data_IF_758446177832
#
_entry.id   IF_758446177832
#
_cell.length_a   1.000
_cell.length_b   1.000
_cell.length_c   1.000
_cell.angle_alpha   90.00
_cell.angle_beta   90.00
_cell.angle_gamma   90.00
#
_symmetry.space_group_name_H-M   'P 1'
#
loop_
_entity.id
_entity.type
_entity.pdbx_description
1 polymer ?
#
# COMPACT_ATOMS: atom_id res chain seq x y z
N UNK A 1 16.95 -3.20 -7.19
CA UNK A 1 15.79 -2.73 -6.46
C UNK A 1 14.64 -2.93 -7.01
N UNK A 2 14.12 -4.55 -6.99
CA UNK A 2 12.73 -4.51 -7.51
C UNK A 2 11.39 -4.64 -7.07
N UNK A 3 11.30 -5.13 -5.51
CA UNK A 3 10.49 -5.56 -4.66
C UNK A 3 9.31 -4.77 -4.49
N UNK A 4 9.73 -3.17 -3.96
CA UNK A 4 9.43 -2.50 -3.49
C UNK A 4 9.08 -1.69 -4.22
N UNK A 5 9.86 -1.09 -5.52
CA UNK A 5 9.45 -0.22 -6.52
C UNK A 5 8.39 -0.83 -7.42
N UNK A 6 8.20 -2.08 -7.34
CA UNK A 6 6.85 -2.42 -8.19
C UNK A 6 5.16 -2.48 -7.36
N UNK A 7 5.45 -2.37 -5.92
CA UNK A 7 4.57 -1.75 -5.18
C UNK A 7 4.25 -0.18 -5.23
N UNK A 8 5.25 0.47 -5.22
CA UNK A 8 5.23 1.58 -5.98
C UNK A 8 4.58 2.04 -7.42
N UNK A 9 4.86 1.42 -8.05
CA UNK A 9 4.40 1.33 -9.28
C UNK A 9 3.13 1.05 -9.60
N UNK A 10 2.86 0.27 -9.07
CA UNK A 10 1.07 -0.56 -9.00
C UNK A 10 0.31 0.46 -8.16
N UNK A 11 0.68 1.11 -6.85
CA UNK A 11 -0.04 2.22 -6.79
C UNK A 11 -0.06 3.59 -7.39
N UNK A 12 0.77 3.92 -7.88
CA UNK A 12 1.18 5.25 -7.99
C UNK A 12 1.60 5.34 -9.55
N UNK A 13 1.46 4.60 -10.01
CA UNK A 13 1.75 4.61 -11.62
C UNK A 13 3.46 5.04 -11.81
N UNK A 14 3.52 5.12 -13.01
CA UNK A 14 4.92 5.46 -13.90
C UNK A 14 5.44 6.98 -13.93
N UNK A 15 4.41 7.66 -13.37
CA UNK A 15 4.76 8.72 -12.97
C UNK A 15 5.93 9.84 -12.14
N UNK A 16 6.06 10.86 -12.87
CA UNK A 16 7.17 11.04 -11.76
C UNK A 16 6.54 11.95 -10.47
N UNK A 17 6.70 11.62 -9.44
CA UNK A 17 6.06 11.93 -8.14
C UNK A 17 6.52 13.77 -7.80
N UNK A 18 6.14 14.88 -7.81
CA UNK A 18 7.09 16.08 -7.51
C UNK A 18 7.30 15.74 -6.18
N UNK A 19 8.76 16.86 -6.13
CA UNK A 19 8.94 16.59 -4.67
C UNK A 19 7.77 17.43 -3.44
N UNK A 20 7.70 18.14 -3.60
CA UNK A 20 6.67 19.16 -3.05
C UNK A 20 5.30 18.03 -1.89
N UNK A 21 5.53 17.22 -3.18
CA UNK A 21 3.77 16.06 -2.79
C UNK A 21 4.61 15.37 -2.04
N UNK A 22 5.85 15.02 -1.83
CA UNK A 22 6.16 14.08 -0.88
C UNK A 22 6.03 13.72 0.31
N UNK A 23 5.44 14.63 0.99
CA UNK A 23 5.06 14.51 2.36
C UNK A 23 3.44 13.88 2.73
N UNK A 24 2.98 14.12 1.31
CA UNK A 24 1.08 13.58 1.32
C UNK A 24 1.38 12.10 1.03
N UNK A 25 2.62 11.59 0.14
CA UNK A 25 2.44 10.37 -0.27
C UNK A 25 2.71 9.55 0.78
N UNK A 26 3.81 10.14 1.62
CA UNK A 26 4.18 9.21 2.54
C UNK A 26 2.74 9.47 3.77
N UNK A 27 2.14 9.88 4.19
CA UNK A 27 1.34 10.60 4.97
C UNK A 27 0.07 9.24 4.42
N UNK A 28 -0.21 9.42 3.00
CA UNK A 28 -1.14 8.48 2.35
C UNK A 28 -0.48 6.62 2.58
N UNK A 29 1.25 6.71 2.29
CA UNK A 29 1.85 5.46 2.54
C UNK A 29 1.41 5.10 4.48
N UNK A 30 1.30 5.79 5.18
CA UNK A 30 2.03 5.61 6.60
C UNK A 30 0.36 5.35 7.09
N UNK A 31 -0.61 6.44 7.24
CA UNK A 31 -1.70 6.31 7.45
C UNK A 31 -2.81 5.60 6.81
N UNK A 32 -2.90 5.64 5.54
CA UNK A 32 -4.06 4.35 4.94
C UNK A 32 -3.82 2.91 4.56
N UNK A 33 -2.32 3.46 3.18
CA UNK A 33 -2.10 1.83 2.62
C UNK A 33 -1.19 0.92 3.06
N UNK A 34 -0.51 0.92 3.97
CA UNK A 34 0.81 0.40 4.72
C UNK A 34 -0.32 -0.60 5.83
N UNK A 35 -0.93 0.20 6.85
CA UNK A 35 -1.84 -0.55 7.76
C UNK A 35 -3.06 -1.34 6.66
N UNK A 36 -3.73 -1.02 5.59
CA UNK A 36 -4.41 -1.79 5.01
C UNK A 36 -3.63 -2.67 4.19
N UNK A 37 -2.63 -3.07 3.39
CA UNK A 37 -2.10 -4.13 3.27
C UNK A 37 -1.53 -5.22 4.07
N UNK A 38 -0.89 -4.42 5.41
CA UNK A 38 -0.39 -5.13 6.45
C UNK A 38 -1.54 -6.08 7.42
N UNK A 39 -2.80 -5.63 7.31
CA UNK A 39 -3.94 -5.93 8.08
C UNK A 39 -4.78 -6.67 7.54
N UNK A 40 -5.49 -6.42 6.16
CA UNK A 40 -6.49 -6.39 5.05
C UNK A 40 -6.19 -7.40 4.17
N UNK A 41 -4.99 -7.11 3.37
CA UNK A 41 -4.73 -7.67 1.95
C UNK A 41 -4.57 -8.70 2.06
N UNK A 42 -4.95 -10.17 1.64
CA UNK A 42 -4.96 -11.53 1.44
C UNK A 42 -3.64 -11.73 1.03
N UNK A 43 -2.52 -12.66 1.40
CA UNK A 43 -1.12 -12.34 1.25
C UNK A 43 -1.00 -14.21 0.91
N UNK A 44 -0.34 -14.58 -0.36
CA UNK A 44 -0.32 -16.08 -0.76
C UNK A 44 1.03 -16.57 0.22
N UNK A 45 1.39 -16.99 1.40
CA UNK A 45 2.56 -17.55 1.70
C UNK A 45 2.53 -18.68 1.57
N UNK A 46 4.28 -19.39 1.13
CA UNK A 46 4.98 -20.16 0.25
C UNK A 46 5.56 -21.26 1.63
N UNK A 47 4.82 -22.23 1.29
CA UNK A 47 4.93 -23.57 2.10
C UNK A 47 6.38 -24.83 1.60
N UNK A 48 7.46 -24.58 2.46
CA UNK A 48 8.72 -24.92 1.72
C UNK A 48 8.37 -26.89 1.62
N UNK A 49 8.43 -27.37 0.90
CA UNK A 49 8.19 -28.31 0.51
C UNK A 49 9.82 -29.57 0.15
N UNK A 50 10.07 -30.71 0.59
CA UNK A 50 11.39 -31.10 -0.26
C UNK A 50 11.02 -31.30 -1.84
N UNK A 51 12.07 -31.23 -2.51
CA UNK A 51 11.76 -30.96 -3.96
C UNK A 51 12.42 -33.04 -4.20
N UNK A 52 10.89 -33.24 -4.85
CA UNK A 52 10.89 -34.66 -4.96
C UNK A 52 11.80 -35.14 -6.53
N UNK A 53 12.37 -34.07 -6.85
CA UNK A 53 13.36 -33.98 -8.18
C UNK A 53 14.40 -34.13 -7.60
N UNK A 54 15.05 -33.51 -6.89
CA UNK A 54 16.23 -32.99 -6.48
C UNK A 54 16.88 -33.39 -4.52
N UNK A 55 17.24 -34.52 -4.24
CA UNK A 55 17.47 -34.57 -2.86
C UNK A 55 17.90 -33.02 -2.36
N UNK A 56 17.90 -33.09 -1.07
CA UNK A 56 18.78 -31.99 -0.18
C UNK A 56 17.50 -30.41 -1.35
N UNK A 57 16.95 -30.37 -1.62
CA UNK A 57 16.31 -29.41 -1.53
C UNK A 57 15.22 -29.10 -1.90
N UNK A 58 14.64 -27.41 -1.33
CA UNK A 58 13.70 -27.33 -0.49
C UNK A 58 12.70 -25.94 -1.72
N UNK A 59 11.40 -26.63 -2.13
CA UNK A 59 10.66 -25.90 -3.14
C UNK A 59 9.87 -25.22 -2.56
N UNK A 60 9.38 -24.02 -2.97
CA UNK A 60 7.83 -23.52 -2.24
C UNK A 60 7.35 -23.10 -2.96
N UNK A 61 5.38 -24.13 -2.13
CA UNK A 61 4.33 -24.36 -2.70
C UNK A 61 3.69 -23.56 -1.91
N UNK A 62 3.13 -22.67 -3.64
CA UNK A 62 1.34 -21.77 -3.03
C UNK A 62 0.19 -22.21 -2.96
N UNK A 63 -0.17 -22.80 -1.89
CA UNK A 63 -1.42 -23.01 -1.55
C UNK A 63 -2.86 -21.93 -1.24
N UNK A 64 -3.91 -22.69 -1.55
CA UNK A 64 -4.72 -21.87 -1.77
C UNK A 64 -5.54 -21.22 0.20
N UNK A 65 -4.94 -22.67 0.79
CA UNK A 65 -4.80 -23.05 2.06
C UNK A 65 -3.93 -21.73 2.86
N UNK A 66 -2.69 -21.60 2.29
CA UNK A 66 -2.02 -20.93 2.84
C UNK A 66 -2.32 -19.21 2.97
N UNK A 67 -3.26 -18.87 3.02
CA UNK A 67 -3.43 -17.39 2.08
C UNK A 67 -4.17 -17.17 3.91
N UNK A 68 -3.26 -16.08 3.88
CA UNK A 68 -3.09 -15.20 5.33
C UNK A 68 -2.91 -13.77 5.16
N UNK A 69 -3.33 -12.85 5.71
CA UNK A 69 -2.64 -11.25 5.91
C UNK A 69 -1.28 -11.32 6.47
N UNK A 70 -0.54 -10.43 6.05
CA UNK A 70 0.61 -9.95 6.79
C UNK A 70 0.50 -10.11 8.73
N UNK A 71 -0.37 -9.46 8.81
CA UNK A 71 -1.01 -9.85 10.37
C UNK A 71 -0.88 -11.04 10.79
N UNK A 72 -2.40 -12.15 10.70
CA UNK A 72 -2.22 -12.79 10.78
C UNK A 72 -1.29 -14.19 11.01
N UNK A 73 0.09 -13.96 9.26
CA UNK A 73 0.92 -14.57 9.55
C UNK A 73 2.14 -14.42 10.57
N UNK A 74 2.59 -13.06 10.99
CA UNK A 74 2.85 -12.68 12.01
C UNK A 74 2.44 -13.16 13.42
N UNK A 75 1.42 -13.28 13.88
CA UNK A 75 0.64 -13.55 15.08
C UNK A 75 0.81 -15.32 14.83
N UNK A 76 1.01 -15.53 13.18
CA UNK A 76 1.16 -17.41 13.31
C UNK A 76 2.88 -18.19 14.04
N UNK A 77 3.84 -16.53 14.58
CA UNK A 77 5.05 -16.92 14.62
C UNK A 77 4.64 -17.02 16.51
N UNK A 78 5.84 -17.93 16.81
CA UNK A 78 6.16 -18.33 17.95
C UNK A 78 7.33 -16.48 18.97
N UNK A 79 6.41 -16.56 20.28
CA UNK A 79 7.52 -15.26 21.04
C UNK A 79 7.10 -14.46 19.88
N UNK A 80 6.11 -13.82 19.27
CA UNK A 80 6.13 -12.55 18.35
C UNK A 80 6.45 -11.52 19.08
N UNK A 81 5.62 -11.30 20.46
CA UNK A 81 5.97 -10.04 21.41
C UNK A 81 6.86 -9.66 21.49
N UNK A 82 8.07 -10.43 21.94
CA UNK A 82 9.56 -10.19 21.99
C UNK A 82 9.99 -9.27 21.13
N UNK A 83 9.50 -9.45 19.31
CA UNK A 83 9.76 -9.07 18.46
C UNK A 83 9.03 -7.48 18.10
N UNK A 84 8.65 -7.07 18.99
CA UNK A 84 7.27 -5.95 18.70
C UNK A 84 8.15 -4.97 19.04
N UNK A 85 8.12 -3.52 18.77
CA UNK A 85 8.30 -2.98 19.70
C UNK A 85 7.58 -2.11 21.17
N UNK A 86 8.77 -1.92 21.95
CA UNK A 86 8.24 -2.45 23.70
C UNK A 86 6.36 -2.13 23.96
N UNK A 87 6.15 -0.97 23.03
CA UNK A 87 4.94 -0.57 23.64
C UNK A 87 3.51 -1.08 22.51
N UNK A 88 3.96 -2.21 21.52
CA UNK A 88 3.17 -2.53 20.89
C UNK A 88 3.19 -4.13 21.10
N UNK A 89 1.82 -4.78 21.34
CA UNK A 89 1.18 -5.95 21.41
C UNK A 89 0.36 -6.35 20.05
N UNK A 90 0.89 -7.83 20.24
CA UNK A 90 -0.19 -8.39 18.82
C UNK A 90 -1.40 -7.95 18.69
N UNK A 91 -1.85 -8.31 20.28
CA UNK A 91 -3.33 -8.20 20.21
C UNK A 91 -4.57 -7.07 20.22
N UNK A 92 -2.81 -5.64 20.73
CA UNK A 92 -3.27 -4.49 20.07
C UNK A 92 -3.72 -4.35 18.50
N UNK A 93 -2.56 -4.77 17.49
CA UNK A 93 -2.55 -5.18 16.15
C UNK A 93 -4.21 -5.34 15.68
N UNK A 94 -3.89 -6.95 16.62
CA UNK A 94 -5.76 -7.50 16.01
C UNK A 94 -6.81 -6.76 16.19
N UNK A 95 -7.03 -6.34 17.22
CA UNK A 95 -7.81 -5.10 17.71
C UNK A 95 -8.09 -4.25 16.74
N UNK A 96 -6.52 -3.20 15.77
CA UNK A 96 -6.80 -2.34 15.25
C UNK A 96 -7.52 -3.10 13.54
N UNK A 97 -7.06 -3.94 13.49
CA UNK A 97 -7.61 -4.87 12.07
C UNK A 97 -8.86 -5.24 12.07
N UNK A 98 -9.88 -5.24 13.09
CA UNK A 98 -10.95 -5.45 13.80
C UNK A 98 -11.78 -4.27 13.54
N UNK A 99 -11.30 -2.76 13.11
CA UNK A 99 -11.71 -1.85 13.43
C UNK A 99 -12.71 -1.38 11.91
N UNK A 100 -12.42 -1.94 10.71
CA UNK A 100 -13.06 -1.61 9.50
C UNK A 100 -13.06 -2.91 9.09
N UNK A 101 -13.89 -3.13 8.00
CA UNK A 101 -14.13 -4.27 6.75
C UNK A 101 -13.05 -4.15 5.85
N UNK A 102 -13.25 -5.22 5.31
CA UNK A 102 -11.88 -5.45 3.96
C UNK A 102 -12.85 -4.40 3.31
N UNK A 103 -13.68 -4.41 2.39
CA UNK A 103 -14.55 -3.58 1.63
C UNK A 103 -14.14 -2.09 2.35
N UNK A 104 -14.35 -2.07 3.32
CA UNK A 104 -14.01 -0.49 3.95
C UNK A 104 -12.97 0.30 3.77
N UNK A 105 -11.96 -0.67 4.15
CA UNK A 105 -10.39 -0.52 3.90
C UNK A 105 -9.74 -0.56 2.44
N UNK A 106 -10.45 -1.11 1.86
CA UNK A 106 -10.34 -1.20 0.09
C UNK A 106 -10.77 0.10 -0.38
N UNK A 107 -12.19 0.44 -0.01
CA UNK A 107 -12.51 1.73 -0.47
C UNK A 107 -11.91 3.21 -0.29
N UNK A 108 -11.38 3.07 1.30
CA UNK A 108 -10.86 4.35 1.93
C UNK A 108 -9.43 4.29 1.27
N UNK A 109 -8.81 3.74 1.20
CA UNK A 109 -7.42 3.57 0.15
C UNK A 109 -7.62 4.03 -1.16
N UNK A 110 -8.57 3.70 -1.83
CA UNK A 110 -9.00 4.38 -3.33
C UNK A 110 -9.51 5.46 -3.65
N UNK A 111 -9.99 5.68 -2.83
CA UNK A 111 -10.81 6.93 -2.43
C UNK A 111 -9.74 8.26 -2.29
N UNK A 112 -8.68 7.61 -1.12
CA UNK A 112 -7.67 8.58 -0.65
C UNK A 112 -6.53 8.82 -1.66
N UNK A 113 -6.23 7.87 -2.79
CA UNK A 113 -5.53 7.35 -3.85
C UNK A 113 -5.68 8.78 -4.91
N UNK A 114 -7.33 8.48 -5.09
CA UNK A 114 -8.06 8.99 -6.28
C UNK A 114 -7.50 10.04 -6.35
N UNK A 115 -8.00 10.99 -5.19
CA UNK A 115 -7.83 12.61 -4.18
C UNK A 115 -6.25 13.12 -4.24
N UNK A 116 -5.64 12.09 -4.23
CA UNK A 116 -4.28 12.59 -3.91
C UNK A 116 -3.56 12.80 -5.45
N UNK A 117 -4.12 11.56 -6.12
CA UNK A 117 -3.71 11.38 -7.74
C UNK A 117 -4.04 12.80 -8.40
N UNK A 118 -5.20 12.83 -8.18
CA UNK A 118 -6.39 14.83 -8.87
C UNK A 118 -5.36 15.44 -8.49
N UNK A 119 -5.32 15.62 -7.25
CA UNK A 119 -4.56 17.02 -6.97
C UNK A 119 -3.02 17.29 -7.51
N UNK A 120 -2.06 16.31 -7.77
CA UNK A 120 -1.12 16.45 -8.04
C UNK A 120 -0.93 16.48 -9.46
N UNK A 121 -2.24 15.70 -10.27
CA UNK A 121 -2.63 16.07 -12.13
C UNK A 121 -2.91 17.75 -12.22
N UNK A 122 -3.61 17.78 -11.20
CA UNK A 122 -4.38 19.35 -11.58
C UNK A 122 -3.19 20.34 -11.45
N UNK A 123 -2.72 20.47 -10.45
CA UNK A 123 -0.93 21.27 -10.23
C UNK A 123 -0.27 21.10 -10.87
N UNK A 124 0.06 19.92 -12.03
CA UNK A 124 0.74 20.04 -12.60
C UNK A 124 0.14 20.29 -14.38
N UNK A 125 -1.20 20.36 -14.10
CA UNK A 125 -1.81 20.85 -15.86
C UNK A 125 -1.43 21.87 -15.89
N UNK A 126 -0.64 22.49 -17.43
CA UNK A 126 -0.66 23.36 -17.92
C UNK A 126 -2.09 24.32 -17.71
N UNK A 127 -1.68 25.82 -16.98
CA UNK A 127 -2.84 26.27 -17.01
C UNK A 127 -2.76 27.35 -18.07
N UNK A 128 -4.13 27.19 -19.24
CA UNK A 128 -4.09 28.38 -19.76
C UNK A 128 -5.09 29.04 -19.23
N UNK A 129 -4.33 30.68 -20.05
CA UNK A 129 -5.58 31.72 -19.76
C UNK A 129 -6.49 31.05 -20.48
N UNK A 130 -8.06 31.31 -19.60
CA UNK A 130 -9.25 31.42 -20.47
C UNK A 130 -9.23 32.20 -21.55
N UNK A 131 -9.94 32.14 -22.81
CA UNK A 131 -9.84 32.92 -24.06
C UNK A 131 -10.25 33.85 -23.91
N UNK A 132 -11.39 34.12 -23.08
CA UNK A 132 -11.46 35.48 -22.62
C UNK A 132 -10.58 36.45 -21.54
N UNK A 133 -10.05 35.89 -20.96
CA UNK A 133 -8.99 36.64 -20.15
C UNK A 133 -8.02 37.31 -20.87
N UNK A 134 -7.78 36.53 -21.87
CA UNK A 134 -6.40 37.23 -23.15
C UNK A 134 -7.48 38.55 -23.68
N UNK A 135 -8.33 38.12 -23.77
CA UNK A 135 -9.38 39.29 -24.93
C UNK A 135 -9.45 40.38 -23.73
N UNK A 136 -9.45 40.46 -22.51
CA UNK A 136 -10.07 41.10 -21.42
C UNK A 136 -8.62 42.15 -21.42
N UNK A 137 -7.83 41.49 -21.35
CA UNK A 137 -6.14 42.31 -20.94
C UNK A 137 -5.79 42.85 -22.50
N UNK A 138 -6.28 42.49 -23.61
CA UNK A 138 -6.16 43.58 -24.91
C UNK A 138 -6.89 44.83 -25.15
N UNK A 139 -8.00 44.79 -24.10
CA UNK A 139 -8.61 46.10 -23.74
C UNK A 139 -8.81 47.38 -22.93
N UNK A 140 -7.49 47.27 -22.37
CA UNK A 140 -7.42 48.11 -20.83
C UNK A 140 -5.76 48.42 -21.92
#
# INVERSE_FOLDING_TARGET
ESKNGNVVRKQFGYAHIPAEWAKQFNAFCVDLLNPFLNMRRPCLFGTEVPDPRKPGRMRRVHRAEDVMTPLEKLASLPDVDDFLRKDITIDQLKQHARSHTDVEAARQVRQARERLMGKVADQTRPRYPDVWSLARARRA
#
